data_IF_099176717083
#
_entry.id   IF_099176717083
#
_cell.length_a   1.000
_cell.length_b   1.000
_cell.length_c   1.000
_cell.angle_alpha   90.00
_cell.angle_beta   90.00
_cell.angle_gamma   90.00
#
_symmetry.space_group_name_H-M   'P 1'
#
loop_
_entity.id
_entity.type
_entity.pdbx_description
1 polymer ?
#
# COMPACT_ATOMS: atom_id res chain seq x y z
N UNK A 1 -20.18 -77.98 -11.59
CA UNK A 1 -20.53 -78.18 -9.95
C UNK A 1 -18.88 -77.32 -9.83
N UNK A 2 -18.46 -75.59 -10.29
CA UNK A 2 -18.91 -74.02 -9.78
C UNK A 2 -18.27 -74.64 -8.02
N UNK A 3 -17.59 -73.88 -7.83
CA UNK A 3 -17.86 -72.89 -6.73
C UNK A 3 -16.51 -71.80 -7.37
N UNK A 4 -16.90 -70.95 -7.72
CA UNK A 4 -16.35 -69.44 -7.36
C UNK A 4 -16.50 -68.90 -6.28
N UNK A 5 -15.97 -67.68 -6.20
CA UNK A 5 -15.87 -66.50 -5.31
C UNK A 5 -15.13 -66.98 -4.15
N UNK A 6 -13.94 -66.11 -3.39
CA UNK A 6 -14.23 -64.46 -3.55
C UNK A 6 -12.99 -63.86 -4.00
N UNK A 7 -13.15 -62.98 -4.67
CA UNK A 7 -12.05 -61.83 -5.35
C UNK A 7 -13.05 -60.93 -4.29
N UNK A 8 -13.02 -60.90 -3.63
CA UNK A 8 -13.60 -59.44 -2.91
C UNK A 8 -13.21 -59.35 -1.56
N UNK A 9 -11.98 -57.94 -1.45
CA UNK A 9 -11.49 -57.38 -0.69
C UNK A 9 -10.11 -56.65 -1.07
N UNK A 10 -9.89 -56.41 -2.21
CA UNK A 10 -8.29 -55.62 -2.70
C UNK A 10 -9.32 -54.18 -3.43
N UNK A 11 -10.22 -54.06 -3.19
CA UNK A 11 -11.32 -52.86 -3.60
C UNK A 11 -10.70 -51.60 -3.01
N UNK A 12 -10.25 -51.91 -2.09
CA UNK A 12 -10.11 -50.03 -1.20
C UNK A 12 -8.97 -49.51 -1.19
N UNK A 13 -7.94 -49.77 -2.23
CA UNK A 13 -7.03 -49.04 -2.08
C UNK A 13 -6.55 -48.45 -3.67
N UNK A 14 -7.55 -48.24 -4.21
CA UNK A 14 -8.09 -47.27 -5.77
C UNK A 14 -8.40 -46.03 -5.31
N UNK A 15 -8.39 -45.26 -4.73
CA UNK A 15 -9.10 -43.68 -4.46
C UNK A 15 -8.50 -43.14 -5.62
N UNK A 16 -9.49 -42.73 -6.84
CA UNK A 16 -8.52 -42.02 -7.75
C UNK A 16 -8.52 -40.97 -7.60
N UNK A 17 -7.39 -40.75 -7.74
CA UNK A 17 -6.30 -39.50 -7.56
C UNK A 17 -7.42 -38.17 -8.19
N UNK A 18 -7.55 -37.64 -7.05
CA UNK A 18 -8.65 -36.14 -7.50
C UNK A 18 -7.90 -35.60 -8.51
N UNK A 19 -7.68 -35.43 -10.04
CA UNK A 19 -7.24 -34.46 -10.47
C UNK A 19 -7.81 -33.19 -9.85
N UNK A 20 -6.35 -32.49 -9.64
CA UNK A 20 -6.70 -31.41 -9.13
C UNK A 20 -7.60 -30.45 -10.43
N UNK A 21 -8.08 -30.34 -10.60
CA UNK A 21 -9.20 -29.70 -11.57
C UNK A 21 -9.03 -28.28 -11.34
N UNK A 22 -8.71 -27.87 -10.39
CA UNK A 22 -8.48 -26.05 -10.47
C UNK A 22 -6.83 -26.17 -10.60
N UNK A 23 -6.07 -25.48 -11.71
CA UNK A 23 -4.97 -24.42 -11.09
C UNK A 23 -5.14 -23.85 -10.50
N UNK A 24 -4.15 -23.59 -9.21
CA UNK A 24 -3.81 -23.08 -8.17
C UNK A 24 -3.54 -21.77 -8.89
N UNK A 25 -4.62 -20.97 -8.99
CA UNK A 25 -4.36 -19.31 -9.45
C UNK A 25 -3.79 -18.50 -8.36
N UNK A 26 -2.38 -18.06 -8.41
CA UNK A 26 -2.04 -17.26 -6.92
C UNK A 26 -2.35 -15.67 -7.99
N UNK A 27 -2.48 -14.92 -7.23
CA UNK A 27 -3.26 -13.13 -7.86
C UNK A 27 -2.30 -12.89 -6.96
N UNK A 28 -1.05 -12.23 -7.53
CA UNK A 28 -0.14 -11.27 -6.60
C UNK A 28 -0.56 -9.72 -7.30
N UNK A 29 -0.89 -9.21 -6.07
CA UNK A 29 -1.15 -7.41 -6.73
C UNK A 29 -0.19 -6.82 -6.06
N UNK A 30 -0.03 -5.90 -6.89
CA UNK A 30 1.59 -4.97 -6.68
C UNK A 30 1.59 -3.91 -7.11
N UNK A 31 2.14 -3.28 -6.07
CA UNK A 31 1.48 -1.56 -6.34
C UNK A 31 3.60 -1.28 -6.26
N UNK A 32 3.95 -0.81 -7.82
CA UNK A 32 5.40 -0.60 -7.96
C UNK A 32 6.16 0.75 -7.01
N UNK A 33 4.98 1.71 -6.97
CA UNK A 33 4.84 2.86 -6.29
C UNK A 33 4.21 3.28 -5.88
N UNK A 34 4.76 3.78 -4.36
CA UNK A 34 3.98 4.36 -3.27
C UNK A 34 4.51 4.84 -1.99
N UNK A 35 3.61 5.72 -1.36
CA UNK A 35 3.98 6.26 -0.27
C UNK A 35 3.36 5.87 1.46
N UNK A 36 4.34 5.86 2.60
CA UNK A 36 3.48 5.44 3.83
C UNK A 36 3.67 6.19 4.36
N UNK A 37 3.17 7.05 5.34
CA UNK A 37 3.20 7.99 6.52
C UNK A 37 3.06 7.19 7.75
N UNK A 38 4.23 7.74 8.70
CA UNK A 38 4.17 7.29 10.05
C UNK A 38 3.52 8.15 11.06
N UNK A 39 2.23 8.20 10.85
CA UNK A 39 1.46 8.98 12.12
C UNK A 39 1.23 7.99 13.70
N UNK A 40 1.64 8.58 14.61
CA UNK A 40 1.59 8.02 15.71
C UNK A 40 -0.33 7.98 15.72
N UNK A 41 -0.38 7.38 16.93
CA UNK A 41 -2.06 7.15 16.99
C UNK A 41 -3.12 7.98 17.39
N UNK A 42 -2.64 9.10 18.00
CA UNK A 42 -3.05 9.93 17.99
C UNK A 42 -2.12 11.62 18.61
N UNK A 43 -2.44 12.66 18.15
CA UNK A 43 -1.75 13.38 18.28
C UNK A 43 -2.41 14.46 18.62
N UNK A 44 -2.59 15.66 20.12
CA UNK A 44 -3.23 16.15 20.44
C UNK A 44 -3.01 17.89 19.66
N UNK A 45 -4.23 18.66 20.09
CA UNK A 45 -4.13 20.17 19.43
C UNK A 45 -2.94 20.77 20.65
N UNK A 46 -1.95 21.45 19.60
CA UNK A 46 -0.65 22.41 20.43
C UNK A 46 0.90 21.47 20.42
N UNK A 47 0.62 19.78 20.23
CA UNK A 47 1.55 19.17 20.34
C UNK A 47 2.71 19.37 18.49
N UNK A 48 3.83 19.51 19.28
CA UNK A 48 5.07 19.51 17.77
C UNK A 48 5.34 18.12 17.59
N UNK A 49 5.14 17.62 16.50
CA UNK A 49 5.41 16.25 15.79
C UNK A 49 6.17 16.18 14.58
N UNK A 50 7.08 15.76 14.61
CA UNK A 50 7.59 15.29 13.00
C UNK A 50 7.04 14.28 11.78
N UNK A 51 6.27 14.80 11.49
CA UNK A 51 5.47 13.71 10.31
C UNK A 51 6.76 13.10 9.43
N UNK A 52 6.85 11.70 9.56
CA UNK A 52 7.81 10.99 8.94
C UNK A 52 6.89 10.50 7.57
N UNK A 53 7.74 10.56 6.50
CA UNK A 53 7.25 10.02 5.22
C UNK A 53 7.68 8.96 4.30
N UNK A 54 7.57 7.67 4.02
CA UNK A 54 8.18 6.83 3.39
C UNK A 54 7.73 6.59 2.19
N UNK A 55 8.56 7.05 1.29
CA UNK A 55 8.63 6.73 -0.28
C UNK A 55 8.76 5.30 -0.79
N UNK A 56 8.12 4.57 -1.25
CA UNK A 56 8.80 3.24 -1.85
C UNK A 56 8.79 2.89 -3.27
N UNK A 57 10.02 2.93 -4.11
CA UNK A 57 9.96 2.91 -5.52
C UNK A 57 10.77 1.19 -5.10
N UNK A 58 9.59 0.53 -6.25
CA UNK A 58 10.42 -1.03 -6.81
C UNK A 58 10.54 -0.96 -8.28
N UNK A 59 10.26 0.65 -9.23
CA UNK A 59 10.29 0.50 -10.42
C UNK A 59 12.00 0.43 -11.06
N UNK A 60 12.41 0.11 -11.99
CA UNK A 60 13.61 -0.06 -12.57
C UNK A 60 14.43 1.00 -12.63
N UNK A 61 13.96 2.31 -12.83
CA UNK A 61 14.19 3.40 -12.81
C UNK A 61 14.32 4.59 -11.88
N UNK A 62 14.83 5.41 -11.50
CA UNK A 62 14.83 6.43 -10.65
C UNK A 62 13.64 7.28 -10.93
N UNK A 63 13.08 7.76 -9.96
CA UNK A 63 11.95 9.13 -9.72
C UNK A 63 11.65 9.93 -9.37
N UNK A 64 12.17 11.57 -9.97
CA UNK A 64 11.97 12.76 -9.78
C UNK A 64 10.10 12.95 -8.78
N UNK A 65 10.64 13.18 -7.50
CA UNK A 65 8.93 13.27 -6.54
C UNK A 65 8.77 14.16 -6.24
N UNK A 66 8.25 15.07 -6.20
CA UNK A 66 7.73 15.59 -4.81
C UNK A 66 6.27 15.74 -4.27
N UNK A 67 6.32 15.35 -2.87
CA UNK A 67 5.06 15.40 -1.98
C UNK A 67 5.17 16.68 -1.21
N UNK A 68 3.82 17.09 -1.22
CA UNK A 68 2.91 17.86 -0.78
C UNK A 68 1.82 17.55 0.15
N UNK A 69 1.97 18.36 1.25
CA UNK A 69 0.63 17.71 2.30
C UNK A 69 -0.30 18.89 2.13
N UNK A 70 -1.56 18.97 1.80
CA UNK A 70 -2.41 19.83 1.69
C UNK A 70 -2.36 20.54 2.44
N UNK A 71 -2.62 21.63 2.15
CA UNK A 71 -3.16 23.21 3.26
C UNK A 71 -4.21 23.22 2.89
N UNK A 72 -4.97 23.65 4.26
CA UNK A 72 -6.39 24.41 4.56
C UNK A 72 -7.04 24.55 5.65
N UNK A 73 -7.78 25.86 5.62
CA UNK A 73 -8.24 26.12 6.87
C UNK A 73 -8.74 25.32 8.02
N UNK A 74 -9.41 23.78 7.51
CA UNK A 74 -9.76 23.20 8.63
C UNK A 74 -9.10 21.70 8.29
N UNK A 75 -7.99 21.89 8.44
CA UNK A 75 -7.02 20.48 8.32
C UNK A 75 -6.43 19.94 9.64
N UNK A 76 -6.48 20.72 10.55
CA UNK A 76 -6.13 20.40 12.00
C UNK A 76 -4.58 20.76 12.54
N UNK A 77 -3.57 20.59 11.14
CA UNK A 77 -2.43 20.78 11.51
C UNK A 77 -1.77 22.13 11.33
N UNK A 78 -0.50 22.49 11.65
CA UNK A 78 -0.13 23.80 10.96
C UNK A 78 1.46 23.24 10.80
N UNK A 79 1.66 23.88 9.29
CA UNK A 79 3.53 23.81 9.58
C UNK A 79 4.64 24.24 10.65
N UNK A 80 5.72 23.99 10.88
CA UNK A 80 6.34 24.28 11.72
C UNK A 80 7.91 24.88 10.73
N UNK A 81 8.22 25.83 11.23
CA UNK A 81 9.66 26.53 10.35
C UNK A 81 10.90 25.94 11.82
N UNK A 82 12.08 25.86 11.32
CA UNK A 82 13.26 25.73 12.45
C UNK A 82 13.22 26.28 13.09
N UNK A 83 12.65 27.49 13.46
CA UNK A 83 12.54 28.48 14.92
C UNK A 83 11.14 28.25 15.37
N UNK A 84 10.62 27.61 15.28
CA UNK A 84 9.52 27.09 15.99
C UNK A 84 8.15 28.20 15.72
N UNK A 85 8.17 28.61 14.97
CA UNK A 85 6.75 29.54 14.25
C UNK A 85 6.73 28.68 13.59
N UNK A 86 5.18 29.10 13.59
CA UNK A 86 3.64 28.77 12.25
C UNK A 86 4.30 29.33 10.77
N UNK A 87 4.45 28.48 10.04
CA UNK A 87 4.73 28.64 8.61
C UNK A 87 3.06 28.92 8.14
N UNK A 88 2.67 29.89 7.80
CA UNK A 88 1.10 30.53 7.44
C UNK A 88 1.90 30.65 5.94
N UNK A 89 1.57 29.75 5.29
CA UNK A 89 1.16 30.02 3.71
C UNK A 89 0.53 31.09 3.30
N UNK A 90 0.66 32.76 3.59
CA UNK A 90 -0.09 33.99 2.99
C UNK A 90 -0.37 33.59 1.69
N UNK A 91 -1.58 33.18 1.74
CA UNK A 91 -2.48 33.25 0.86
C UNK A 91 -2.54 34.45 -0.23
N UNK A 92 -1.61 35.02 -0.89
CA UNK A 92 -0.93 36.23 -1.73
C UNK A 92 0.34 36.25 -1.61
N UNK A 93 0.80 34.80 -2.84
CA UNK A 93 1.45 35.42 -3.81
C UNK A 93 1.30 35.55 -4.73
N UNK A 94 1.41 36.27 -5.64
CA UNK A 94 1.19 36.43 -6.83
C UNK A 94 1.69 35.40 -7.74
N UNK A 95 0.89 34.68 -8.23
CA UNK A 95 0.71 33.78 -9.10
C UNK A 95 1.15 34.15 -10.55
N UNK A 96 2.46 34.25 -10.56
CA UNK A 96 3.41 33.93 -12.09
C UNK A 96 2.81 32.40 -12.19
N UNK A 97 2.57 32.18 -13.55
CA UNK A 97 2.15 30.91 -13.93
C UNK A 97 3.80 30.49 -14.40
N UNK A 98 4.70 29.51 -13.79
CA UNK A 98 5.74 28.74 -14.66
C UNK A 98 5.06 27.45 -14.81
N UNK A 99 4.59 27.24 -16.18
CA UNK A 99 4.06 25.40 -16.51
C UNK A 99 5.54 24.88 -16.78
N UNK A 100 5.50 23.66 -16.03
CA UNK A 100 6.34 22.78 -16.92
C UNK A 100 5.44 21.70 -16.96
N UNK A 101 4.90 20.79 -18.14
CA UNK A 101 4.73 20.00 -18.44
C UNK A 101 5.95 18.78 -18.57
N UNK A 102 5.21 17.70 -18.45
CA UNK A 102 6.19 16.86 -19.28
C UNK A 102 4.86 15.13 -18.64
#
# INVERSE_FOLDING_TARGET
MDQELSEENSILYDLPRTRKLFPETWLTVFRPFFIRINLPYSVKRGEKFALQVLIFNYMDSEQDVTVTLKDGDDIGYDFLQKDGTTKKFTSQKDIEWIEILF
#
